data_IF_050253290601
#
_entry.id   IF_050253290601
#
_cell.length_a   1.000
_cell.length_b   1.000
_cell.length_c   1.000
_cell.angle_alpha   90.00
_cell.angle_beta   90.00
_cell.angle_gamma   90.00
#
_symmetry.space_group_name_H-M   'P 1'
#
loop_
_entity.id
_entity.type
_entity.pdbx_description
1 polymer ?
#
# COMPACT_ATOMS: atom_id res chain seq x y z
N UNK A 1 15.14 8.87 -26.64
CA UNK A 1 15.88 10.41 -26.71
C UNK A 1 16.45 10.40 -25.60
N UNK A 2 17.09 11.65 -25.06
CA UNK A 2 17.58 12.05 -24.06
C UNK A 2 17.36 13.32 -22.93
N UNK A 3 17.12 13.81 -22.17
CA UNK A 3 16.45 14.57 -20.95
C UNK A 3 17.40 14.85 -20.50
N UNK A 4 17.23 16.03 -20.00
CA UNK A 4 18.40 17.27 -19.13
C UNK A 4 17.44 17.52 -17.77
N UNK A 5 18.11 16.87 -16.70
CA UNK A 5 16.89 16.83 -15.97
C UNK A 5 18.12 16.93 -14.59
N UNK A 6 17.54 18.33 -13.98
CA UNK A 6 19.08 19.00 -12.43
C UNK A 6 19.96 18.73 -12.89
N UNK A 7 20.58 19.15 -14.42
CA UNK A 7 21.95 19.16 -14.36
C UNK A 7 22.41 17.76 -14.88
N UNK A 8 21.64 16.93 -15.28
CA UNK A 8 22.05 15.57 -15.16
C UNK A 8 21.00 15.16 -16.79
N UNK A 9 21.76 14.21 -17.24
CA UNK A 9 21.62 13.71 -18.93
C UNK A 9 20.73 12.19 -18.22
N UNK A 10 19.28 12.11 -19.09
CA UNK A 10 18.79 10.91 -18.66
C UNK A 10 18.23 9.96 -19.98
N UNK A 11 18.87 9.03 -20.33
CA UNK A 11 18.30 8.19 -21.36
C UNK A 11 17.00 7.91 -20.97
N UNK A 12 15.87 8.39 -22.16
CA UNK A 12 14.70 8.11 -21.94
C UNK A 12 14.29 6.97 -23.38
N UNK A 13 13.78 5.83 -23.04
CA UNK A 13 13.56 4.70 -24.35
C UNK A 13 12.06 4.48 -24.47
N UNK A 14 11.91 4.00 -25.42
CA UNK A 14 10.30 4.01 -25.51
C UNK A 14 9.43 5.25 -25.50
N UNK A 15 9.51 6.20 -25.61
CA UNK A 15 9.22 7.29 -24.93
C UNK A 15 7.27 7.60 -25.11
N UNK A 16 6.92 6.71 -26.43
CA UNK A 16 5.72 6.32 -26.97
C UNK A 16 4.75 5.73 -26.77
N UNK A 17 6.02 4.72 -25.92
CA UNK A 17 4.81 3.57 -25.20
C UNK A 17 3.88 3.87 -24.22
N UNK A 18 2.23 3.61 -24.83
CA UNK A 18 1.43 3.76 -24.18
C UNK A 18 1.62 2.81 -22.80
N UNK A 19 1.22 3.91 -21.68
CA UNK A 19 1.23 2.74 -20.38
C UNK A 19 -0.35 2.37 -19.81
N UNK A 20 -1.52 3.65 -19.73
CA UNK A 20 -2.29 3.55 -19.54
C UNK A 20 -3.78 3.72 -20.99
N UNK A 21 -3.91 2.54 -21.44
CA UNK A 21 -4.51 2.40 -22.67
C UNK A 21 -5.64 3.48 -22.90
N UNK A 22 -6.69 3.86 -21.58
CA UNK A 22 -8.08 4.07 -21.20
C UNK A 22 -7.84 5.58 -21.74
N UNK A 23 -6.81 6.47 -20.89
CA UNK A 23 -6.38 7.76 -21.06
C UNK A 23 -5.42 8.07 -22.24
N UNK A 24 -4.72 6.96 -22.66
CA UNK A 24 -3.49 7.13 -24.06
C UNK A 24 -2.56 7.75 -23.21
N UNK A 25 -2.39 8.14 -21.87
CA UNK A 25 -0.91 7.96 -21.17
C UNK A 25 -0.01 7.61 -22.16
N UNK A 26 1.24 8.30 -22.30
CA UNK A 26 2.49 7.85 -22.52
C UNK A 26 3.73 7.60 -21.57
N UNK A 27 4.65 6.66 -21.68
CA UNK A 27 6.08 6.67 -20.83
C UNK A 27 6.11 8.43 -20.84
N UNK A 28 6.22 8.88 -21.76
CA UNK A 28 6.87 10.41 -21.94
C UNK A 28 5.82 11.28 -20.99
N UNK A 29 4.86 11.30 -21.37
CA UNK A 29 3.27 11.84 -20.28
C UNK A 29 3.61 11.28 -18.72
N UNK A 30 4.13 10.63 -18.68
CA UNK A 30 3.98 10.03 -16.79
C UNK A 30 5.75 10.70 -16.76
N UNK A 31 6.62 10.94 -17.20
CA UNK A 31 7.73 11.50 -17.11
C UNK A 31 7.69 13.03 -16.86
N UNK A 32 6.66 13.32 -17.93
CA UNK A 32 6.75 15.00 -17.80
C UNK A 32 5.36 15.12 -16.59
N UNK A 33 4.57 14.18 -15.79
CA UNK A 33 3.52 14.44 -15.33
C UNK A 33 4.72 14.29 -13.62
N UNK A 34 5.49 13.10 -13.82
CA UNK A 34 6.76 13.49 -12.21
C UNK A 34 7.28 14.81 -12.40
N UNK A 35 8.09 15.43 -13.92
CA UNK A 35 9.10 16.10 -13.71
C UNK A 35 7.77 17.80 -13.39
N UNK A 36 6.59 17.93 -13.74
CA UNK A 36 5.46 18.78 -13.05
C UNK A 36 5.26 18.81 -11.38
N UNK A 37 5.05 17.67 -10.67
CA UNK A 37 5.36 17.56 -9.22
C UNK A 37 6.32 17.09 -8.82
N UNK A 38 7.67 17.43 -9.35
CA UNK A 38 8.95 16.75 -8.77
C UNK A 38 9.21 17.06 -7.55
N UNK A 39 9.01 17.97 -6.55
CA UNK A 39 9.49 18.76 -5.35
C UNK A 39 8.44 18.46 -4.63
N UNK A 40 7.41 17.80 -4.85
CA UNK A 40 6.42 17.10 -4.04
C UNK A 40 6.71 15.79 -3.76
N UNK A 41 6.60 14.96 -5.31
CA UNK A 41 7.24 13.58 -5.27
C UNK A 41 7.94 13.33 -4.59
N UNK A 42 9.29 14.50 -4.39
CA UNK A 42 10.86 14.07 -3.66
C UNK A 42 10.77 14.43 -2.51
N UNK A 43 9.94 15.03 -1.70
CA UNK A 43 9.37 15.31 0.08
C UNK A 43 8.72 13.80 0.20
N UNK A 44 8.12 12.90 -0.62
CA UNK A 44 7.36 11.76 -0.34
C UNK A 44 8.85 10.30 -0.53
N UNK A 45 10.01 10.62 -1.03
CA UNK A 45 10.65 9.93 -1.74
C UNK A 45 12.09 9.85 -1.36
N UNK A 46 12.59 11.12 -1.55
CA UNK A 46 14.39 11.29 -2.04
C UNK A 46 14.81 10.87 -0.30
N UNK A 47 16.15 10.13 -0.52
CA UNK A 47 17.23 9.64 0.63
C UNK A 47 16.12 8.40 0.62
N UNK A 48 14.97 7.95 0.31
CA UNK A 48 14.36 6.65 1.16
C UNK A 48 14.97 5.07 0.01
N UNK A 49 14.91 4.47 0.44
CA UNK A 49 15.02 2.95 0.23
C UNK A 49 14.02 2.77 -0.93
N UNK A 50 13.49 2.39 -1.96
CA UNK A 50 12.18 1.97 -2.74
C UNK A 50 12.12 0.38 -3.14
N UNK A 51 11.39 0.21 -3.41
CA UNK A 51 10.94 -1.22 -4.01
C UNK A 51 10.69 -1.01 -5.66
N UNK A 52 11.05 -1.14 -6.41
CA UNK A 52 10.88 -0.57 -7.77
C UNK A 52 9.56 -1.82 -8.35
N UNK A 53 8.19 -1.27 -8.43
CA UNK A 53 7.15 -2.02 -9.25
C UNK A 53 7.10 -1.86 -10.43
N UNK A 54 7.48 -2.89 -11.43
CA UNK A 54 7.44 -2.58 -12.76
C UNK A 54 6.72 -2.61 -13.72
N UNK A 55 5.97 -2.09 -13.96
CA UNK A 55 4.92 -2.21 -15.54
C UNK A 55 5.97 -2.39 -16.92
N UNK A 56 6.28 -3.27 -17.03
CA UNK A 56 7.63 -3.27 -18.09
C UNK A 56 6.45 -3.32 -19.49
N UNK A 57 5.45 -4.16 -19.12
CA UNK A 57 4.55 -4.56 -20.02
C UNK A 57 3.52 -3.29 -20.59
N UNK A 58 3.06 -2.29 -19.56
CA UNK A 58 1.87 -1.81 -19.27
C UNK A 58 1.21 -1.73 -17.82
N UNK A 59 0.24 -1.56 -17.53
CA UNK A 59 -0.49 -1.63 -16.71
C UNK A 59 -1.80 -2.79 -16.27
N UNK A 60 -2.04 -3.10 -17.84
CA UNK A 60 -2.77 -4.56 -17.99
C UNK A 60 -2.16 -5.52 -17.95
N UNK A 61 -0.68 -5.46 -17.52
CA UNK A 61 0.05 -7.20 -17.22
C UNK A 61 0.80 -6.80 -15.83
N UNK A 62 0.95 -8.08 -15.54
CA UNK A 62 1.22 -8.18 -13.68
C UNK A 62 2.60 -7.67 -13.43
N UNK A 63 3.38 -6.91 -12.78
CA UNK A 63 3.66 -5.89 -12.17
C UNK A 63 5.12 -6.57 -12.20
N UNK A 64 6.66 -6.89 -11.70
CA UNK A 64 7.26 -6.67 -11.55
C UNK A 64 7.86 -5.98 -10.04
N UNK A 65 8.12 -6.81 -8.93
CA UNK A 65 8.55 -6.48 -7.64
C UNK A 65 9.96 -6.40 -7.84
N UNK A 66 10.94 -5.48 -8.19
CA UNK A 66 11.83 -5.37 -7.74
C UNK A 66 12.53 -4.87 -6.46
N UNK A 67 13.34 -5.55 -5.81
CA UNK A 67 13.50 -4.74 -3.91
C UNK A 67 14.74 -4.60 -4.68
N UNK A 68 15.85 -5.59 -5.31
CA UNK A 68 17.61 -5.17 -5.40
C UNK A 68 17.27 -3.77 -6.55
N UNK A 69 18.31 -3.31 -6.55
CA UNK A 69 18.40 -2.46 -7.61
C UNK A 69 19.38 -2.91 -8.30
N UNK A 70 18.84 -2.44 -9.96
CA UNK A 70 19.61 -2.99 -10.72
C UNK A 70 21.08 -2.97 -10.67
N UNK A 71 22.03 -3.63 -11.20
CA UNK A 71 23.40 -3.80 -10.99
C UNK A 71 23.99 -3.17 -12.10
N UNK A 72 23.38 -2.86 -12.98
CA UNK A 72 23.98 -1.50 -14.04
C UNK A 72 22.66 -1.02 -14.33
N UNK A 73 22.90 0.20 -13.28
CA UNK A 73 22.44 1.81 -12.94
C UNK A 73 23.33 2.56 -13.12
N UNK A 74 23.19 4.40 -13.33
CA UNK A 74 23.90 5.10 -13.29
C UNK A 74 24.29 5.56 -12.07
N UNK A 75 25.75 6.07 -12.02
CA UNK A 75 26.39 6.03 -10.79
C UNK A 75 25.74 6.71 -9.34
N UNK A 76 25.03 7.67 -10.01
CA UNK A 76 24.12 8.80 -9.15
C UNK A 76 22.63 8.10 -8.64
N UNK A 77 22.44 7.15 -8.77
CA UNK A 77 21.48 6.23 -8.26
C UNK A 77 22.16 5.31 -6.90
N UNK A 78 21.83 5.93 -6.27
CA UNK A 78 22.34 5.35 -4.69
C UNK A 78 22.16 4.34 -4.60
N UNK A 79 21.92 3.57 -3.22
CA UNK A 79 21.61 2.76 -2.52
C UNK A 79 21.83 2.29 -1.37
N UNK A 80 20.69 1.49 -0.14
CA UNK A 80 20.84 1.56 0.98
C UNK A 80 20.45 0.02 0.77
N UNK A 81 20.82 -1.17 1.67
CA UNK A 81 21.27 -2.16 2.03
C UNK A 81 19.85 -2.39 3.25
N UNK A 82 19.41 -2.71 2.83
CA UNK A 82 17.94 -3.27 4.08
C UNK A 82 18.13 -4.69 4.51
N UNK A 83 17.72 -4.95 5.95
CA UNK A 83 18.25 -6.26 6.18
C UNK A 83 16.53 -6.73 6.81
N UNK A 84 16.02 -7.74 5.97
CA UNK A 84 14.69 -8.15 6.24
C UNK A 84 14.89 -8.96 7.39
N UNK A 85 13.41 -9.37 7.79
CA UNK A 85 13.47 -10.64 9.19
C UNK A 85 13.60 -12.07 8.83
N UNK A 86 13.73 -12.29 7.31
CA UNK A 86 14.41 -13.78 6.67
C UNK A 86 15.88 -13.88 6.92
N UNK A 87 16.26 -12.57 7.10
CA UNK A 87 18.11 -12.61 7.10
C UNK A 87 18.58 -12.43 6.04
N UNK A 88 18.00 -12.23 4.79
CA UNK A 88 18.53 -11.85 3.39
C UNK A 88 18.49 -10.86 3.19
N UNK A 89 19.14 -10.04 2.73
CA UNK A 89 19.26 -8.59 2.63
C UNK A 89 19.08 -8.13 1.00
N UNK A 90 18.72 -6.75 0.67
CA UNK A 90 18.77 -6.32 -0.58
C UNK A 90 19.32 -4.74 -0.50
N UNK A 91 20.20 -4.39 -1.34
CA UNK A 91 20.31 -3.09 -2.01
C UNK A 91 19.07 -2.29 -2.47
N UNK A 92 18.58 -1.50 -2.02
CA UNK A 92 17.56 -1.15 -2.68
C UNK A 92 17.99 0.56 -3.14
N UNK A 93 17.30 0.64 -4.55
CA UNK A 93 17.47 1.79 -4.78
C UNK A 93 16.98 3.21 -4.23
N UNK A 94 17.74 4.43 -3.93
CA UNK A 94 17.20 5.14 -3.27
C UNK A 94 17.74 6.83 -4.28
N UNK A 95 16.64 7.17 -4.26
CA UNK A 95 16.48 8.28 -5.56
C UNK A 95 16.33 9.77 -3.99
N UNK A 96 17.14 10.86 -5.50
CA UNK A 96 17.62 11.91 -4.36
C UNK A 96 17.10 13.34 -5.06
N UNK A 97 16.96 13.06 -6.22
CA UNK A 97 16.58 13.99 -7.03
C UNK A 97 15.40 13.97 -8.52
N UNK A 98 14.59 14.47 -9.27
CA UNK A 98 14.01 14.78 -10.58
C UNK A 98 14.93 13.73 -11.37
N UNK A 99 15.83 13.71 -12.03
CA UNK A 99 16.46 12.69 -12.63
C UNK A 99 16.49 10.88 -12.40
N UNK A 100 16.51 10.97 -10.56
CA UNK A 100 16.23 9.75 -10.18
C UNK A 100 14.36 9.35 -10.40
N UNK A 101 13.82 10.61 -10.16
CA UNK A 101 12.39 10.09 -10.76
C UNK A 101 12.11 9.29 -12.15
N UNK A 102 12.47 10.55 -12.80
CA UNK A 102 12.47 10.32 -14.18
C UNK A 102 13.26 8.67 -14.57
N UNK A 103 14.55 8.25 -13.91
CA UNK A 103 15.48 7.06 -14.02
C UNK A 103 13.80 5.73 -13.83
N UNK A 104 13.01 5.98 -12.61
CA UNK A 104 12.86 4.96 -12.20
C UNK A 104 11.78 4.76 -13.26
N UNK A 105 10.81 5.87 -13.42
CA UNK A 105 9.99 5.60 -14.48
C UNK A 105 10.05 5.25 -15.88
N UNK A 106 11.39 5.92 -16.70
CA UNK A 106 12.46 5.02 -17.46
C UNK A 106 12.20 3.04 -17.14
N UNK A 107 12.65 2.93 -16.13
CA UNK A 107 12.79 1.35 -15.68
C UNK A 107 11.05 0.49 -15.79
N UNK A 108 9.84 1.40 -16.05
CA UNK A 108 9.09 0.79 -16.20
C UNK A 108 8.00 1.15 -14.51
N UNK A 109 8.56 2.01 -13.76
CA UNK A 109 8.03 2.23 -12.44
C UNK A 109 6.80 2.93 -12.26
N UNK A 110 5.27 3.20 -12.81
CA UNK A 110 4.39 3.90 -12.40
C UNK A 110 4.06 4.27 -10.97
N UNK A 111 4.00 3.83 -9.73
CA UNK A 111 4.08 4.15 -8.65
C UNK A 111 5.42 4.15 -7.91
N UNK A 112 5.59 5.18 -6.82
CA UNK A 112 6.79 4.90 -6.24
C UNK A 112 6.78 4.19 -4.56
N UNK A 113 7.14 3.49 -4.30
CA UNK A 113 7.04 3.15 -3.06
C UNK A 113 8.33 2.88 -2.14
N UNK A 114 8.43 3.91 -1.12
CA UNK A 114 9.77 4.05 -0.18
C UNK A 114 9.42 3.23 1.16
N UNK A 115 10.17 2.70 1.54
CA UNK A 115 9.88 2.82 3.66
C UNK A 115 10.14 3.98 4.06
N UNK A 116 9.55 3.63 5.28
CA UNK A 116 9.57 4.91 5.88
C UNK A 116 10.56 5.13 6.88
N UNK A 117 11.88 4.82 6.22
CA UNK A 117 12.57 5.56 6.96
C UNK A 117 14.05 5.85 5.36
N UNK A 118 14.77 6.81 6.46
CA UNK A 118 15.73 7.21 5.45
C UNK A 118 17.15 6.47 5.34
N UNK A 119 17.84 6.67 3.99
CA UNK A 119 19.08 5.78 3.96
C UNK A 119 20.15 6.05 5.18
N UNK A 120 20.09 7.26 5.46
CA UNK A 120 21.05 7.45 6.35
C UNK A 120 20.96 6.66 8.04
N UNK A 121 19.43 6.17 8.43
CA UNK A 121 18.97 5.35 9.47
C UNK A 121 17.72 4.54 9.14
N UNK A 122 18.12 3.36 8.81
CA UNK A 122 16.80 2.35 8.19
C UNK A 122 16.37 1.36 8.90
N UNK A 123 16.60 1.93 10.87
CA UNK A 123 16.13 1.44 12.06
C UNK A 123 14.95 2.18 12.69
N UNK A 124 15.10 3.51 12.35
CA UNK A 124 13.94 4.18 13.26
C UNK A 124 13.17 5.56 12.00
N UNK A 125 11.98 4.84 11.39
CA UNK A 125 11.39 5.37 10.38
C UNK A 125 11.15 6.79 10.76
N UNK A 126 10.82 7.24 10.49
CA UNK A 126 10.26 9.03 10.39
C UNK A 126 9.05 9.35 9.71
N UNK A 127 8.18 8.30 9.57
CA UNK A 127 6.50 8.14 9.04
C UNK A 127 6.04 7.32 10.25
N UNK A 128 4.60 7.98 10.64
CA UNK A 128 3.66 7.09 11.35
C UNK A 128 2.82 7.21 9.89
N UNK A 129 2.17 5.64 9.61
CA UNK A 129 1.34 5.94 8.34
C UNK A 129 -0.15 5.13 8.81
N UNK A 130 -1.29 5.70 8.62
CA UNK A 130 -2.81 5.22 8.57
C UNK A 130 -3.01 5.09 7.16
N UNK A 131 -3.32 3.97 7.14
CA UNK A 131 -4.30 3.41 6.04
C UNK A 131 -5.22 3.14 6.05
N UNK A 132 -6.44 3.51 5.74
CA UNK A 132 -7.55 3.48 5.81
C UNK A 132 -8.58 2.97 4.32
N UNK A 133 -8.74 1.19 4.73
CA UNK A 133 -8.60 0.59 3.79
C UNK A 133 -10.90 0.17 3.77
N UNK A 134 -11.16 0.30 3.04
CA UNK A 134 -12.69 0.21 2.78
C UNK A 134 -12.77 -1.21 2.54
N UNK A 135 -13.67 -2.14 3.48
CA UNK A 135 -14.37 -3.29 3.30
C UNK A 135 -15.49 -3.37 1.75
N UNK A 136 -15.61 -4.41 1.32
CA UNK A 136 -17.02 -4.21 0.46
C UNK A 136 -18.13 -3.51 1.23
N UNK A 137 -18.70 -2.69 0.45
CA UNK A 137 -19.94 -2.11 0.75
C UNK A 137 -19.80 -0.61 1.83
N UNK A 138 -18.46 -0.44 2.11
CA UNK A 138 -18.26 0.92 2.65
C UNK A 138 -18.24 2.04 1.70
N UNK A 139 -18.72 2.54 1.72
CA UNK A 139 -18.72 4.31 0.52
C UNK A 139 -17.89 4.97 1.04
N UNK A 140 -18.00 5.97 -0.21
CA UNK A 140 -16.37 6.68 -0.13
C UNK A 140 -16.42 8.08 1.10
N UNK A 141 -17.81 8.58 1.11
CA UNK A 141 -18.00 9.23 2.70
C UNK A 141 -17.73 8.70 3.80
N UNK A 142 -18.24 7.59 4.02
CA UNK A 142 -17.83 7.11 5.14
C UNK A 142 -16.32 6.79 5.52
N UNK A 143 -15.30 6.75 4.60
CA UNK A 143 -13.95 6.80 4.68
C UNK A 143 -13.99 8.48 4.81
N UNK A 144 -14.17 9.46 4.41
CA UNK A 144 -13.82 10.69 4.89
C UNK A 144 -13.79 10.83 6.63
N UNK A 145 -15.36 10.69 6.70
CA UNK A 145 -15.39 10.59 8.06
C UNK A 145 -14.92 10.34 8.80
N UNK A 146 -14.04 8.57 8.62
CA UNK A 146 -13.16 8.11 9.27
C UNK A 146 -11.80 9.07 9.35
N UNK A 147 -11.33 9.46 8.20
CA UNK A 147 -10.41 10.28 7.87
C UNK A 147 -10.35 11.56 8.82
N UNK A 148 -11.80 12.10 9.10
CA UNK A 148 -11.54 12.82 9.95
C UNK A 148 -11.49 12.91 11.76
N UNK A 149 -11.84 11.85 11.80
CA UNK A 149 -11.76 10.93 13.30
C UNK A 149 -9.94 10.88 13.66
N UNK A 150 -9.33 10.18 12.38
CA UNK A 150 -7.98 9.81 12.64
C UNK A 150 -7.45 11.43 12.55
N UNK A 151 -7.45 12.45 11.97
CA UNK A 151 -7.14 13.62 12.38
C UNK A 151 -7.27 14.16 13.59
N UNK A 152 -8.55 13.72 14.46
CA UNK A 152 -8.87 14.32 15.45
C UNK A 152 -7.56 13.24 16.77
N UNK A 153 -7.58 12.23 16.44
CA UNK A 153 -6.72 11.50 17.24
C UNK A 153 -5.66 11.54 17.25
N UNK A 154 -4.87 12.11 16.30
CA UNK A 154 -3.46 12.63 15.48
C UNK A 154 -3.50 14.15 16.73
N UNK A 155 -4.47 14.64 16.58
CA UNK A 155 -3.96 15.94 16.91
C UNK A 155 -4.37 15.87 18.67
N UNK A 156 -4.96 15.24 19.24
CA UNK A 156 -5.27 14.70 20.69
C UNK A 156 -3.75 14.09 21.26
N UNK A 157 -3.03 13.65 20.93
CA UNK A 157 -1.58 13.24 20.92
C UNK A 157 -0.82 13.62 20.25
N UNK A 158 -0.70 15.18 19.93
CA UNK A 158 0.54 15.73 19.52
C UNK A 158 0.89 15.79 18.28
N UNK A 159 0.60 15.01 17.58
CA UNK A 159 0.83 15.16 16.12
C UNK A 159 -0.18 15.22 15.27
N UNK A 160 0.50 15.93 14.02
CA UNK A 160 0.23 16.60 12.87
C UNK A 160 -0.19 15.69 11.87
N UNK A 161 -1.43 15.44 11.43
CA UNK A 161 -1.70 14.64 10.65
C UNK A 161 -1.81 15.37 9.03
N UNK A 162 -1.35 14.62 7.55
CA UNK A 162 -1.58 15.00 6.71
C UNK A 162 -1.81 14.16 5.66
N UNK A 163 -3.05 14.54 4.76
CA UNK A 163 -3.97 13.94 4.23
C UNK A 163 -3.78 13.69 2.64
N UNK A 164 -4.00 12.56 2.48
CA UNK A 164 -3.87 11.93 0.86
C UNK A 164 -4.76 11.38 0.75
N UNK A 165 -5.68 11.00 -0.70
CA UNK A 165 -6.14 9.88 -1.25
C UNK A 165 -5.01 9.28 -1.49
N UNK A 166 -5.10 7.84 -1.45
CA UNK A 166 -4.71 6.31 -1.70
C UNK A 166 -4.11 6.38 -3.12
N UNK A 167 -5.39 6.78 -4.26
CA UNK A 167 -5.08 7.27 -5.64
C UNK A 167 -5.56 5.26 -5.98
N UNK A 168 -6.55 4.55 -5.37
CA UNK A 168 -6.86 3.49 -5.51
C UNK A 168 -8.35 3.07 -4.83
N UNK A 169 -8.42 2.36 -3.49
CA UNK A 169 -9.97 2.37 -2.79
C UNK A 169 -10.25 3.46 -1.64
N UNK A 170 -8.79 3.51 -1.20
CA UNK A 170 -8.04 3.72 0.38
C UNK A 170 -7.81 5.74 0.54
N UNK A 171 -7.61 5.71 1.52
CA UNK A 171 -7.36 7.02 2.02
C UNK A 171 -5.68 7.15 3.07
N UNK A 172 -5.35 7.72 2.36
CA UNK A 172 -3.99 7.91 3.59
C UNK A 172 -4.09 9.14 4.93
N UNK A 173 -3.13 8.95 6.03
CA UNK A 173 -3.32 10.37 6.78
C UNK A 173 -1.74 9.77 7.37
N UNK A 174 -0.71 10.86 6.85
CA UNK A 174 0.72 10.67 7.40
C UNK A 174 1.54 11.32 8.60
N UNK A 175 1.76 11.47 9.58
CA UNK A 175 2.52 12.09 10.02
C UNK A 175 3.99 11.87 10.44
N UNK A 176 4.69 12.81 10.32
CA UNK A 176 6.20 13.16 10.48
C UNK A 176 6.76 12.84 11.99
N UNK A 177 7.05 12.22 12.30
CA UNK A 177 7.79 11.63 13.54
C UNK A 177 9.34 11.90 13.57
N UNK A 178 9.66 11.93 14.95
CA UNK A 178 11.23 11.96 15.22
C UNK A 178 11.41 10.44 14.95
N UNK A 179 12.63 10.44 14.57
CA UNK A 179 13.68 9.47 14.21
C UNK A 179 14.23 8.55 15.34
N UNK A 180 13.70 8.53 16.21
CA UNK A 180 13.90 7.93 17.51
C UNK A 180 13.42 6.44 18.21
N UNK A 181 12.47 6.22 17.28
CA UNK A 181 11.62 5.05 17.46
C UNK A 181 12.03 3.59 16.41
N UNK A 182 11.78 2.41 16.93
CA UNK A 182 12.18 1.35 15.91
C UNK A 182 11.18 0.88 15.44
N UNK A 183 10.75 0.26 14.47
CA UNK A 183 9.48 -0.30 13.65
C UNK A 183 8.46 -0.94 15.07
N UNK A 184 8.63 -1.48 15.74
CA UNK A 184 7.58 -1.93 16.85
C UNK A 184 6.91 -0.78 17.52
N UNK A 185 7.50 0.33 17.87
CA UNK A 185 7.17 0.84 18.56
C UNK A 185 6.73 2.02 17.50
N UNK A 186 6.34 2.14 16.62
CA UNK A 186 6.13 3.11 15.93
C UNK A 186 4.72 2.12 15.23
N UNK A 187 4.73 0.58 15.18
CA UNK A 187 3.88 -0.02 14.71
C UNK A 187 2.89 0.14 15.55
N UNK A 188 3.04 -0.66 17.24
CA UNK A 188 1.82 0.16 18.07
C UNK A 188 1.85 1.23 18.33
N UNK A 189 1.98 2.36 18.05
CA UNK A 189 1.33 3.50 18.08
C UNK A 189 0.35 3.67 17.12
N UNK A 190 0.53 2.99 15.67
CA UNK A 190 -0.45 3.13 14.70
C UNK A 190 -1.42 2.37 15.15
N UNK A 191 -1.19 1.30 15.76
CA UNK A 191 -2.23 0.03 16.33
C UNK A 191 -2.98 0.81 17.56
N UNK A 192 -2.63 1.72 18.31
CA UNK A 192 -3.23 2.79 19.22
C UNK A 192 -4.08 3.52 18.66
N UNK A 193 -3.75 4.24 17.31
CA UNK A 193 -4.91 5.11 16.39
C UNK A 193 -5.66 3.85 16.27
N UNK A 194 -5.45 3.49 15.28
CA UNK A 194 -6.38 2.36 15.56
C UNK A 194 -7.95 2.07 15.72
N UNK A 195 -6.95 1.54 17.74
CA UNK A 195 -7.92 1.31 18.40
C UNK A 195 -8.71 2.42 18.54
N UNK A 196 -8.31 3.65 18.99
CA UNK A 196 -8.58 4.91 19.23
C UNK A 196 -9.99 5.24 17.80
N UNK A 197 -9.65 5.00 16.91
CA UNK A 197 -10.58 5.05 15.98
C UNK A 197 -11.93 4.09 16.13
N UNK A 198 -11.50 3.22 16.00
CA UNK A 198 -12.72 1.97 16.34
C UNK A 198 -13.70 2.62 17.30
N UNK A 199 -12.75 3.09 18.88
CA UNK A 199 -13.58 4.04 19.86
C UNK A 199 -14.22 4.89 19.58
N UNK A 200 -14.24 5.76 18.51
CA UNK A 200 -14.81 7.00 18.27
C UNK A 200 -16.23 6.28 17.80
N UNK A 201 -15.80 5.66 16.45
CA UNK A 201 -16.75 5.35 15.70
C UNK A 201 -16.91 3.92 15.38
N UNK A 202 -17.18 3.19 16.37
CA UNK A 202 -17.08 1.27 16.51
C UNK A 202 -18.37 0.90 15.01
N UNK A 203 -19.04 1.70 14.86
CA UNK A 203 -20.34 1.68 13.55
C UNK A 203 -19.53 1.93 12.12
N UNK A 204 -18.41 2.59 12.22
CA UNK A 204 -17.92 2.88 10.71
C UNK A 204 -16.47 2.57 10.59
N UNK A 205 -15.51 2.33 11.79
CA UNK A 205 -13.96 2.20 11.24
C UNK A 205 -13.72 0.93 12.51
N UNK A 206 -12.65 0.06 12.45
CA UNK A 206 -12.41 -1.56 12.63
C UNK A 206 -10.68 -1.41 12.94
N UNK A 207 -10.23 -1.97 14.04
CA UNK A 207 -9.09 -2.45 13.73
C UNK A 207 -8.53 -3.64 14.08
N UNK A 208 -9.54 -4.22 13.90
CA UNK A 208 -9.74 -6.35 13.67
C UNK A 208 -9.06 -6.85 12.79
N UNK A 209 -7.66 -7.46 13.47
CA UNK A 209 -6.74 -8.60 12.94
C UNK A 209 -7.15 -9.20 11.82
N UNK A 210 -8.15 -10.30 12.20
CA UNK A 210 -9.11 -11.03 11.41
C UNK A 210 -10.01 -10.04 9.93
N UNK A 211 -9.10 -10.74 8.62
CA UNK A 211 -10.49 -9.99 7.77
C UNK A 211 -11.94 -9.94 7.87
N UNK A 212 -12.11 -11.42 8.02
CA UNK A 212 -13.55 -11.70 8.30
C UNK A 212 -14.28 -11.41 9.48
N UNK A 213 -13.60 -10.80 10.60
CA UNK A 213 -14.30 -9.48 11.71
C UNK A 213 -14.33 -8.71 11.56
N UNK A 214 -13.96 -7.87 9.71
CA UNK A 214 -13.81 -6.55 9.47
C UNK A 214 -15.30 -5.69 8.58
N UNK A 215 -16.00 -4.81 9.51
CA UNK A 215 -16.89 -4.28 8.92
C UNK A 215 -16.32 -2.68 8.93
N UNK A 216 -17.03 -2.09 8.44
CA UNK A 216 -16.50 -0.37 7.85
C UNK A 216 -15.18 -0.53 7.57
N UNK A 217 -14.73 0.59 7.74
CA UNK A 217 -13.13 0.83 7.43
C UNK A 217 -11.99 0.74 8.10
N UNK A 218 -11.62 -0.42 7.49
CA UNK A 218 -10.21 -0.79 8.50
C UNK A 218 -8.82 0.23 8.49
N UNK A 219 -8.94 0.55 10.02
CA UNK A 219 -7.32 1.24 9.92
C UNK A 219 -6.09 0.35 9.92
N UNK A 220 -5.74 -0.07 8.98
CA UNK A 220 -4.41 -0.90 8.72
C UNK A 220 -3.11 -0.66 9.13
N UNK A 221 -3.31 -0.97 10.30
CA UNK A 221 -1.65 -0.06 11.50
C UNK A 221 -0.57 -0.93 10.80
N UNK A 222 -0.88 -1.92 10.01
CA UNK A 222 0.02 -2.81 9.77
C UNK A 222 1.10 -2.48 8.97
N UNK A 223 0.83 -1.80 8.24
CA UNK A 223 1.69 -0.37 6.82
C UNK A 223 2.57 -0.38 7.62
N UNK A 224 3.22 -0.44 8.80
CA UNK A 224 4.13 0.20 9.76
C UNK A 224 5.31 -1.20 9.70
N UNK A 225 4.55 -2.03 9.88
CA UNK A 225 5.89 -3.02 10.03
C UNK A 225 7.36 -2.50 8.80
N UNK A 226 8.16 -3.53 9.28
CA UNK A 226 9.70 -3.48 8.50
C UNK A 226 8.82 -3.90 7.30
N UNK A 227 9.87 -3.65 5.90
CA UNK A 227 9.24 -4.52 4.74
C UNK A 227 7.65 -4.19 4.02
N UNK A 228 7.46 -3.51 4.54
CA UNK A 228 6.03 -2.74 4.24
C UNK A 228 6.12 -1.22 3.41
N UNK A 229 5.67 -1.43 2.19
CA UNK A 229 6.19 -0.26 1.43
C UNK A 229 4.70 0.55 1.07
N UNK A 230 4.20 1.70 1.14
CA UNK A 230 3.33 2.22 0.75
C UNK A 230 3.35 3.43 -0.41
N UNK A 231 2.49 3.54 -1.02
CA UNK A 231 2.06 4.23 -2.78
C UNK A 231 2.33 5.77 -1.84
N UNK A 232 3.73 6.87 -2.31
CA UNK A 232 3.97 7.66 -1.29
C UNK A 232 3.32 8.46 -2.47
N UNK A 233 3.17 10.50 -2.17
CA UNK A 233 2.48 11.89 -2.26
C UNK A 233 2.95 11.28 -3.70
N UNK A 234 1.72 12.27 -4.50
CA UNK A 234 1.99 12.15 -6.30
C UNK A 234 2.57 10.66 -6.13
N UNK A 235 2.44 9.78 -5.90
CA UNK A 235 2.32 8.27 -6.71
C UNK A 235 1.56 8.33 -8.18
N UNK A 236 1.22 7.70 -9.25
CA UNK A 236 0.17 7.60 -10.28
C UNK A 236 0.08 6.25 -9.65
N UNK A 237 -0.99 6.03 -10.01
CA UNK A 237 -1.46 4.30 -9.08
C UNK A 237 -1.63 3.42 -10.22
N UNK A 238 -1.20 2.19 -10.52
CA UNK A 238 -1.92 1.62 -11.59
C UNK A 238 -3.10 1.21 -11.56
N UNK A 239 -4.32 1.97 -11.97
CA UNK A 239 -5.71 1.84 -12.47
C UNK A 239 -5.79 2.77 -13.74
N UNK A 240 -6.94 1.71 -14.34
CA UNK A 240 -7.10 2.30 -15.42
C UNK A 240 -7.17 3.88 -16.04
N UNK A 241 -7.71 4.64 -15.09
CA UNK A 241 -8.31 6.16 -14.93
C UNK A 241 -6.75 6.74 -14.77
N UNK A 242 -5.63 6.08 -14.52
CA UNK A 242 -4.67 6.79 -14.31
C UNK A 242 -4.22 7.92 -12.81
N UNK A 243 -5.69 7.73 -12.24
CA UNK A 243 -5.40 8.35 -10.84
C UNK A 243 -4.18 8.62 -9.90
N UNK A 244 -4.11 9.26 -8.93
CA UNK A 244 -2.88 9.65 -8.28
C UNK A 244 -3.18 9.08 -6.72
N UNK A 245 -2.20 9.35 -6.00
CA UNK A 245 -2.64 9.42 -4.83
C UNK A 245 -1.87 10.44 -4.16
N UNK A 246 -3.27 11.43 -3.99
CA UNK A 246 -2.68 12.97 -4.17
C UNK A 246 -2.89 14.04 -2.75
N UNK A 247 -1.67 14.58 -2.59
CA UNK A 247 -1.73 15.10 -0.75
C UNK A 247 -3.13 16.13 -1.05
N UNK A 248 -3.71 16.24 0.24
CA UNK A 248 -4.85 17.49 0.07
C UNK A 248 -4.39 18.23 1.40
N UNK A 249 -5.32 19.94 1.07
CA UNK A 249 -5.38 20.46 2.33
C UNK A 249 -6.68 19.49 3.35
N UNK A 250 -6.26 19.36 4.66
CA UNK A 250 -7.78 19.26 5.63
C UNK A 250 -9.30 19.42 4.76
N UNK A 251 -8.97 20.84 4.77
CA UNK A 251 -9.94 21.76 4.11
C UNK A 251 -11.30 21.00 2.79
N UNK A 252 -10.32 20.42 2.21
CA UNK A 252 -11.00 19.86 1.02
C UNK A 252 -11.11 18.08 1.51
N UNK A 253 -10.91 17.49 2.30
CA UNK A 253 -11.14 16.69 2.46
C UNK A 253 -12.65 15.61 3.06
N UNK A 254 -13.13 16.84 3.50
CA UNK A 254 -15.05 16.24 3.30
C UNK A 254 -15.51 16.21 2.07
N UNK A 255 -14.93 17.07 1.04
CA UNK A 255 -15.58 16.71 -0.20
C UNK A 255 -15.17 15.88 -1.66
N UNK A 256 -14.16 15.84 -1.21
CA UNK A 256 -13.00 15.59 -2.32
C UNK A 256 -13.35 13.98 -2.85
N UNK A 257 -13.25 13.73 -4.06
CA UNK A 257 -13.21 12.70 -4.64
C UNK A 257 -12.03 11.93 -5.59
N UNK A 258 -11.51 10.75 -5.17
CA UNK A 258 -10.32 10.03 -5.58
C UNK A 258 -10.06 10.65 -7.18
N UNK A 259 -11.75 10.24 -8.13
CA UNK A 259 -11.15 10.13 -9.40
C UNK A 259 -10.91 11.21 -9.77
N UNK A 260 -10.95 12.47 -9.11
CA UNK A 260 -10.76 14.07 -9.44
C UNK A 260 -9.14 14.12 -9.65
N UNK A 261 -8.22 13.26 -9.42
CA UNK A 261 -7.01 13.50 -8.95
C UNK A 261 -6.15 12.21 -10.00
N UNK A 262 -5.90 13.19 -10.93
CA UNK A 262 -5.31 12.08 -12.26
C UNK A 262 -3.92 12.84 -13.13
N UNK A 263 -3.32 12.54 -13.40
CA UNK A 263 -1.98 12.35 -14.47
C UNK A 263 -2.40 13.90 -15.11
N UNK A 264 -3.56 14.01 -15.82
CA UNK A 264 -3.81 14.99 -16.63
C UNK A 264 -4.40 16.35 -15.55
N UNK A 265 -5.22 16.16 -13.68
CA UNK A 265 -5.27 17.18 -13.57
C UNK A 265 -4.37 17.36 -12.37
N UNK A 266 -3.76 16.63 -12.00
CA UNK A 266 -3.26 17.21 -10.64
C UNK A 266 -1.53 18.42 -10.99
N UNK A 267 -0.98 18.09 -12.65
CA UNK A 267 -0.04 19.04 -12.05
C UNK A 267 -0.66 20.37 -12.50
N UNK A 268 -1.78 20.60 -13.41
CA UNK A 268 -2.33 22.24 -12.84
C UNK A 268 -2.90 22.62 -11.88
N UNK A 269 -3.28 21.36 -10.92
CA UNK A 269 -3.49 21.68 -9.28
C UNK A 269 -2.69 22.33 -8.63
N UNK A 270 -1.71 21.09 -8.35
CA UNK A 270 -0.03 21.67 -8.00
C UNK A 270 0.60 22.78 -8.35
N UNK A 271 0.24 23.49 -9.68
CA UNK A 271 0.86 24.65 -10.17
C UNK A 271 0.46 25.73 -9.21
N UNK A 272 -1.16 25.39 -9.21
CA UNK A 272 -1.85 26.74 -8.93
C UNK A 272 -1.93 26.69 -6.91
N UNK A 273 -1.63 25.60 -6.24
CA UNK A 273 -1.87 25.91 -5.00
C UNK A 273 -0.69 25.38 -4.30
N UNK A 274 0.78 25.08 -5.23
CA UNK A 274 1.82 24.39 -4.11
C UNK A 274 1.31 22.90 -3.94
N UNK A 275 2.31 22.68 -2.97
CA UNK A 275 2.43 21.40 -2.04
C UNK A 275 1.42 20.92 -0.90
N UNK A 276 0.12 20.30 -0.60
CA UNK A 276 -0.08 20.78 1.02
C UNK A 276 0.61 20.14 1.70
N UNK A 277 1.59 19.53 1.64
CA UNK A 277 2.41 18.82 2.46
C UNK A 277 3.66 19.69 2.50
N UNK A 278 3.77 20.55 2.14
CA UNK A 278 5.19 21.67 2.15
C UNK A 278 5.89 21.54 3.30
N UNK A 279 4.78 21.96 4.50
CA UNK A 279 5.33 21.97 5.68
C UNK A 279 5.56 20.50 6.41
N UNK A 280 5.57 19.39 5.74
CA UNK A 280 5.24 18.19 6.74
C UNK A 280 6.55 17.60 7.50
N UNK A 281 7.72 18.19 7.04
CA UNK A 281 9.43 18.49 7.48
C UNK A 281 9.62 19.26 8.73
N UNK A 282 8.45 20.25 8.96
CA UNK A 282 9.03 20.88 9.68
C UNK A 282 7.91 20.59 11.20
N UNK A 283 7.01 19.69 11.11
CA UNK A 283 6.17 19.56 11.99
C UNK A 283 6.49 18.28 13.08
N UNK A 284 7.69 17.32 12.78
CA UNK A 284 8.07 16.19 13.53
C UNK A 284 7.52 16.50 14.90
N UNK A 285 6.47 14.93 15.49
CA UNK A 285 5.80 15.00 16.18
C UNK A 285 6.31 13.50 17.40
N UNK A 286 6.47 13.47 18.75
CA UNK A 286 6.72 12.39 19.12
C UNK A 286 5.75 11.14 19.32
N UNK A 287 6.36 10.43 19.56
CA UNK A 287 4.94 8.95 19.71
C UNK A 287 4.48 8.56 21.41
N UNK A 288 4.97 9.23 22.37
CA UNK A 288 4.76 9.30 23.82
C UNK A 288 3.17 9.35 24.16
N UNK A 289 2.95 10.02 23.81
CA UNK A 289 1.41 10.01 23.97
C UNK A 289 0.33 8.63 23.62
N UNK A 290 0.92 8.12 22.25
CA UNK A 290 0.33 7.09 21.86
C UNK A 290 0.78 5.84 22.63
N UNK A 291 2.12 5.73 22.88
CA UNK A 291 2.62 4.49 23.81
C UNK A 291 1.80 4.46 24.82
N UNK A 292 1.91 5.81 25.71
CA UNK A 292 1.04 5.54 26.72
C UNK A 292 -0.41 4.85 27.07
N UNK A 293 -1.50 5.80 26.30
CA UNK A 293 -2.36 5.55 25.54
C UNK A 293 -2.11 3.63 25.35
N UNK A 294 -1.22 2.82 24.65
CA UNK A 294 -1.36 1.67 24.65
C UNK A 294 -1.13 1.03 25.54
N UNK A 295 -0.38 1.69 26.41
CA UNK A 295 0.00 0.72 28.27
C UNK A 295 -1.38 0.78 28.88
N UNK A 296 -1.76 1.67 28.73
CA UNK A 296 -3.42 1.59 29.04
C UNK A 296 -5.00 1.19 28.43
N UNK A 297 -4.67 0.79 27.33
CA UNK A 297 -5.29 0.14 26.70
C UNK A 297 -5.00 -1.23 26.81
N UNK A 298 -3.69 -1.75 26.95
CA UNK A 298 -3.11 -3.43 27.32
C UNK A 298 -3.15 -4.15 25.94
N UNK A 299 -3.02 -4.95 25.77
CA UNK A 299 -2.32 -6.23 24.41
C UNK A 299 -3.94 -5.94 23.80
N UNK A 300 -3.91 -6.29 22.90
CA UNK A 300 -5.04 -6.43 21.61
C UNK A 300 -5.69 -8.22 22.33
N UNK A 301 -7.15 -8.00 21.99
CA UNK A 301 -7.22 -9.24 22.15
C UNK A 301 -7.26 -10.32 21.14
N UNK A 302 -6.86 -11.07 21.80
CA UNK A 302 -6.89 -12.38 20.89
C UNK A 302 -8.26 -12.89 20.80
N UNK A 303 -8.60 -13.03 19.34
CA UNK A 303 -9.78 -13.88 19.12
C UNK A 303 -9.34 -15.58 19.60
N UNK A 304 -10.39 -16.35 20.00
CA UNK A 304 -10.34 -17.71 20.91
C UNK A 304 -9.26 -18.60 19.37
N UNK A 305 -9.38 -19.34 19.61
CA UNK A 305 -8.27 -20.06 18.75
C UNK A 305 -9.05 -21.40 18.34
N UNK A 306 -10.17 -21.67 18.86
CA UNK A 306 -10.87 -22.93 18.25
C UNK A 306 -11.99 -22.38 17.46
N UNK A 307 -12.69 -21.31 17.23
CA UNK A 307 -13.67 -20.50 16.00
C UNK A 307 -12.47 -20.51 14.80
N UNK A 308 -11.29 -20.43 14.99
CA UNK A 308 -10.74 -19.85 13.45
C UNK A 308 -10.25 -20.89 12.69
N UNK A 309 -10.17 -21.88 12.60
CA UNK A 309 -10.04 -23.08 11.10
C UNK A 309 -11.27 -23.70 11.04
N UNK A 310 -12.75 -23.83 11.86
CA UNK A 310 -13.65 -24.09 11.63
C UNK A 310 -14.82 -23.77 10.25
N UNK A 311 -14.43 -22.82 10.05
CA UNK A 311 -15.18 -21.58 9.17
C UNK A 311 -14.18 -21.32 8.31
N UNK A 312 -13.00 -21.07 7.58
CA UNK A 312 -12.10 -21.03 6.70
C UNK A 312 -11.43 -21.92 6.23
N UNK A 313 -11.63 -21.71 4.86
CA UNK A 313 -11.14 -22.76 3.84
C UNK A 313 -10.73 -22.16 2.87
N UNK A 314 -9.37 -22.96 2.26
CA UNK A 314 -8.46 -22.48 1.58
C UNK A 314 -9.03 -23.29 0.13
N UNK A 315 -8.63 -22.98 -0.57
CA UNK A 315 -9.97 -23.15 -2.45
C UNK A 315 -8.37 -23.67 -3.02
N UNK A 316 -7.84 -22.57 -2.92
CA UNK A 316 -6.47 -22.33 -4.21
C UNK A 316 -5.18 -21.56 -4.07
N UNK A 317 -4.29 -21.72 -4.89
CA UNK A 317 -3.01 -21.25 -5.08
C UNK A 317 -2.81 -20.92 -6.23
N UNK A 318 -2.68 -19.51 -7.05
CA UNK A 318 -2.75 -19.45 -8.45
C UNK A 318 -1.80 -18.69 -8.42
N UNK A 319 -0.83 -18.59 -9.97
CA UNK A 319 -0.29 -17.55 -10.25
C UNK A 319 -0.60 -16.79 -10.86
N UNK A 320 -1.93 -16.42 -11.46
CA UNK A 320 -3.01 -15.41 -11.78
C UNK A 320 -4.11 -15.16 -11.43
N UNK A 321 -4.80 -13.70 -11.22
CA UNK A 321 -5.67 -13.62 -10.76
C UNK A 321 -7.00 -14.04 -11.47
N UNK A 322 -6.91 -14.49 -12.69
CA UNK A 322 -8.07 -15.36 -13.57
C UNK A 322 -7.82 -16.80 -13.45
N UNK A 323 -6.91 -17.28 -12.89
CA UNK A 323 -6.92 -18.53 -12.59
C UNK A 323 -7.40 -18.45 -11.02
N UNK A 324 -7.12 -17.75 -9.95
CA UNK A 324 -7.58 -17.83 -9.05
C UNK A 324 -9.45 -17.85 -8.78
N UNK A 325 -9.68 -16.74 -9.68
CA UNK A 325 -11.69 -16.75 -9.96
C UNK A 325 -11.84 -17.86 -10.57
N UNK A 326 -11.07 -18.53 -11.79
CA UNK A 326 -11.62 -19.60 -12.29
C UNK A 326 -11.64 -20.57 -11.14
N UNK A 327 -10.75 -20.98 -10.21
CA UNK A 327 -10.71 -21.92 -8.89
C UNK A 327 -11.76 -21.53 -8.03
N UNK A 328 -12.17 -20.30 -7.94
CA UNK A 328 -13.24 -20.22 -6.92
C UNK A 328 -14.52 -20.88 -7.63
N UNK A 329 -14.63 -20.06 -8.92
CA UNK A 329 -16.23 -20.74 -9.55
C UNK A 329 -16.01 -21.91 -9.75
N UNK A 330 -15.07 -22.65 -9.95
CA UNK A 330 -14.97 -24.28 -9.96
C UNK A 330 -15.67 -24.78 -8.35
N UNK A 331 -14.86 -23.88 -7.22
CA UNK A 331 -15.34 -24.55 -5.95
C UNK A 331 -16.80 -24.44 -5.58
N UNK A 332 -17.26 -22.73 -6.45
CA UNK A 332 -18.95 -23.01 -5.93
C UNK A 332 -19.99 -23.52 -6.75
N UNK A 333 -19.86 -24.27 -8.05
CA UNK A 333 -19.99 -24.99 -9.01
C UNK A 333 -20.54 -26.21 -7.84
N UNK A 334 -19.12 -26.76 -7.11
CA UNK A 334 -18.87 -28.29 -6.31
C UNK A 334 -19.99 -27.89 -4.79
N UNK A 335 -19.84 -26.85 -4.43
CA UNK A 335 -20.75 -26.39 -3.39
C UNK A 335 -21.77 -25.75 -3.80
N UNK A 336 -22.81 -25.68 -4.33
CA UNK A 336 -24.00 -24.72 -4.73
C UNK A 336 -24.51 -24.24 -3.31
N UNK A 337 -24.91 -25.64 -2.71
CA UNK A 337 -25.88 -25.24 -1.51
C UNK A 337 -25.45 -23.99 -0.44
N UNK A 338 -23.87 -24.57 -0.48
CA UNK A 338 -23.10 -23.21 0.48
C UNK A 338 -23.06 -21.69 -0.36
N UNK A 339 -22.29 -21.92 -1.72
CA UNK A 339 -21.85 -21.16 -2.08
C UNK A 339 -23.10 -19.85 -2.22
N UNK A 340 -24.52 -20.24 -2.47
CA UNK A 340 -25.60 -19.59 -2.32
C UNK A 340 -25.52 -18.73 -1.14
N UNK A 341 -25.20 -19.36 -0.12
CA UNK A 341 -25.34 -18.47 1.23
C UNK A 341 -24.14 -17.57 1.49
N UNK A 342 -23.35 -17.24 0.65
CA UNK A 342 -21.91 -16.38 0.92
C UNK A 342 -22.57 -15.12 0.34
N UNK A 343 -21.90 -14.10 1.19
CA UNK A 343 -21.99 -12.84 0.68
C UNK A 343 -20.57 -12.24 0.08
N UNK A 344 -20.32 -11.11 -0.24
CA UNK A 344 -18.83 -10.58 -0.74
C UNK A 344 -17.51 -10.81 0.07
N UNK A 345 -18.23 -10.45 1.01
CA UNK A 345 -17.27 -10.40 2.39
C UNK A 345 -16.24 -12.00 2.35
N UNK A 346 -17.13 -13.11 2.84
CA UNK A 346 -16.75 -14.27 2.54
C UNK A 346 -15.32 -14.91 1.70
N UNK A 347 -16.21 -14.24 0.49
CA UNK A 347 -14.83 -14.51 -0.72
C UNK A 347 -13.66 -13.67 -0.18
N UNK A 348 -12.75 -14.39 -0.29
CA UNK A 348 -11.47 -13.54 0.17
C UNK A 348 -10.27 -14.22 -1.05
N UNK A 349 -10.11 -13.33 -2.33
CA UNK A 349 -8.96 -13.83 -3.03
C UNK A 349 -8.09 -12.57 -2.78
N UNK A 350 -6.54 -13.49 -2.05
CA UNK A 350 -5.59 -12.47 -1.68
C UNK A 350 -4.33 -12.53 -2.74
N UNK A 351 -4.04 -10.94 -2.94
CA UNK A 351 -2.65 -10.74 -4.06
C UNK A 351 -1.45 -10.94 -3.03
N UNK A 352 -0.68 -12.09 -2.89
CA UNK A 352 0.28 -12.47 -2.31
C UNK A 352 1.51 -11.86 -2.83
N UNK A 353 2.75 -10.82 -2.39
CA UNK A 353 3.83 -11.29 -2.47
C UNK A 353 4.78 -12.40 -2.67
N UNK A 354 5.30 -12.46 -3.61
CA UNK A 354 5.88 -14.19 -3.88
C UNK A 354 7.84 -13.33 -3.73
N UNK A 355 8.93 -14.13 -4.45
CA UNK A 355 9.77 -13.35 -4.23
C UNK A 355 10.11 -12.20 -5.27
N UNK A 356 9.82 -12.25 -6.39
CA UNK A 356 9.88 -11.34 -7.62
C UNK A 356 8.60 -11.10 -8.46
N UNK A 357 7.53 -11.53 -8.19
CA UNK A 357 5.89 -11.53 -8.62
C UNK A 357 4.88 -11.42 -7.59
N UNK A 358 3.80 -11.06 -7.95
CA UNK A 358 2.73 -11.75 -7.27
C UNK A 358 1.52 -12.84 -7.46
N UNK A 359 1.34 -13.63 -6.79
CA UNK A 359 0.55 -14.83 -6.58
C UNK A 359 -0.54 -15.00 -6.01
N UNK A 360 -1.84 -15.58 -6.24
CA UNK A 360 -3.21 -14.68 -5.45
C UNK A 360 -3.87 -16.71 -4.64
N UNK A 361 -4.35 -16.36 -3.53
CA UNK A 361 -4.54 -17.12 -3.02
C UNK A 361 -6.27 -17.18 -2.29
N UNK A 362 -7.27 -18.07 -2.18
CA UNK A 362 -8.60 -18.06 -2.66
C UNK A 362 -9.07 -18.81 -1.27
N UNK A 363 -9.35 -18.24 -0.40
CA UNK A 363 -10.07 -18.57 0.39
C UNK A 363 -11.60 -17.99 0.68
N UNK A 364 -12.21 -19.33 1.40
CA UNK A 364 -13.66 -18.52 1.70
C UNK A 364 -14.11 -19.10 2.94
N UNK A 365 -14.90 -17.93 3.78
CA UNK A 365 -15.28 -17.86 5.23
C UNK A 365 -16.86 -18.54 5.30
N UNK A 366 -17.32 -19.72 5.65
CA UNK A 366 -18.09 -19.91 5.51
C UNK A 366 -18.86 -19.70 6.93
N UNK A 367 -18.87 -18.44 7.15
CA UNK A 367 -19.45 -18.24 8.77
C UNK A 367 -21.15 -17.85 8.37
N UNK A 368 -21.46 -17.66 7.40
CA UNK A 368 -22.65 -17.60 6.42
C UNK A 368 -23.74 -18.46 6.45
N UNK A 369 -22.63 -19.79 6.38
CA UNK A 369 -23.30 -20.77 5.97
C UNK A 369 -23.28 -21.68 6.84
N UNK A 370 -24.39 -22.00 7.78
CA UNK A 370 -25.03 -23.53 8.74
C UNK A 370 -23.76 -24.25 8.79
N UNK A 371 -23.72 -24.53 10.17
CA UNK A 371 -22.46 -25.70 10.47
C UNK A 371 -22.94 -27.08 10.11
N UNK A 372 -24.07 -27.45 10.27
CA UNK A 372 -24.13 -28.71 9.22
C UNK A 372 -24.22 -29.23 8.00
N UNK A 373 -24.06 -27.81 7.63
CA UNK A 373 -23.87 -27.24 5.80
C UNK A 373 -22.66 -27.11 5.34
N UNK A 374 -21.91 -26.92 5.98
CA UNK A 374 -20.03 -26.48 5.70
C UNK A 374 -19.10 -27.31 5.20
N UNK A 375 -18.86 -27.03 3.89
CA UNK A 375 -17.61 -28.26 3.28
C UNK A 375 -16.84 -28.39 3.83
N UNK A 376 -16.09 -29.60 4.52
CA UNK A 376 -14.80 -29.69 5.04
C UNK A 376 -13.60 -29.03 4.10
N UNK A 377 -12.22 -28.69 4.66
CA UNK A 377 -11.02 -28.13 3.97
C UNK A 377 -11.06 -29.86 2.99
N UNK A 378 -10.83 -29.64 1.54
CA UNK A 378 -10.29 -30.29 0.40
C UNK A 378 -8.67 -30.06 0.10
N UNK A 379 -8.77 -31.14 -0.70
CA UNK A 379 -7.95 -30.89 -1.65
C UNK A 379 -7.75 -29.24 -2.36
N UNK A 380 -6.54 -28.32 -2.61
CA UNK A 380 -6.40 -27.09 -3.62
C UNK A 380 -6.56 -27.33 -4.77
N UNK A 381 -7.76 -26.95 -5.27
CA UNK A 381 -8.09 -26.85 -6.99
C UNK A 381 -6.75 -26.44 -7.56
N UNK A 382 -5.67 -25.75 -7.38
CA UNK A 382 -4.46 -25.52 -7.64
C UNK A 382 -3.44 -25.08 -6.67
N UNK A 383 -2.61 -25.25 -6.71
CA UNK A 383 -1.59 -25.58 -5.78
C UNK A 383 -0.34 -24.84 -6.13
N UNK A 384 -0.40 -23.71 -6.87
CA UNK A 384 1.07 -22.90 -6.99
C UNK A 384 1.79 -22.68 -6.21
N UNK A 385 2.85 -22.37 -5.93
CA UNK A 385 4.31 -21.89 -5.45
C UNK A 385 4.71 -21.02 -5.69
N UNK A 386 5.32 -20.19 -6.02
CA UNK A 386 5.67 -18.65 -6.17
C UNK A 386 7.62 -19.17 -6.39
N UNK A 387 8.16 -19.90 -5.22
CA UNK A 387 8.98 -20.81 -4.74
C UNK A 387 9.54 -21.90 -5.03
N UNK A 388 9.01 -22.38 -5.77
CA UNK A 388 9.44 -24.04 -6.25
C UNK A 388 10.44 -24.11 -6.67
N UNK A 389 11.14 -23.06 -7.40
CA UNK A 389 12.23 -22.56 -7.98
C UNK A 389 13.33 -21.92 -7.66
N UNK A 390 13.03 -21.58 -6.14
CA UNK A 390 13.47 -20.00 -5.82
C UNK A 390 14.73 -20.39 -4.83
N UNK A 391 15.80 -20.79 -4.73
CA UNK A 391 17.02 -20.68 -3.94
C UNK A 391 17.53 -20.37 -3.30
N UNK A 392 16.88 -18.81 -3.11
CA UNK A 392 17.07 -18.12 -1.85
C UNK A 392 16.92 -18.20 -0.31
N UNK A 393 17.35 -17.80 0.69
CA UNK A 393 16.90 -18.28 2.08
C UNK A 393 15.60 -18.29 2.19
N UNK A 394 14.84 -17.51 2.28
CA UNK A 394 13.36 -17.44 1.94
C UNK A 394 12.85 -19.01 1.71
N UNK A 395 12.76 -19.86 1.31
CA UNK A 395 12.44 -21.12 1.12
C UNK A 395 12.68 -22.27 2.19
N UNK A 396 13.64 -21.18 3.23
CA UNK A 396 13.75 -22.86 3.95
C UNK A 396 13.12 -22.80 5.39
N UNK A 397 11.60 -22.28 5.04
CA UNK A 397 10.94 -22.03 6.21
C UNK A 397 9.04 -22.28 5.61
#
# INVERSE_FOLDING_TARGET
MRLEVGGREVAVTHPEKVIFPDPGVTKLDLINYYLAVADGALRGVAGRPMILKRFVKGIGEEAIFQKRAPKKRPYWIEVAELKYRSGTSAEEAVLQDAAGLVWAVNLGCVDLNPHPVRADDLDHPDELRVDLDPMPGVEWPQILDVAMVVREVLSDHGLTGWPKTSGSRGFHIYARIHRNWPYPKVRLAAETVAREVERRVPDLATSRWWKEEREGVFVDFNQNAKDRTVASAYSVRSRPDARVSTPLHWAEVPTCRAEDFTVATVPERYASIGDPWAEMDSSAGGLEQLLALAEELGPAEKAPKAARSANLIEVARTKTRDEAMAALHMWQEKHPDAAALLEPVDILIDGMRGPSSIWYRVRVNLQHVPTDQRPTQEELIADYSPWENYSGAQWRR
#
